data_IF_801672396096
#
_entry.id   IF_801672396096
#
_cell.length_a   1.000
_cell.length_b   1.000
_cell.length_c   1.000
_cell.angle_alpha   90.00
_cell.angle_beta   90.00
_cell.angle_gamma   90.00
#
_symmetry.space_group_name_H-M   'P 1'
#
loop_
_entity.id
_entity.type
_entity.pdbx_description
1 polymer ?
#
# COMPACT_ATOMS: atom_id res chain seq x y z
N UNK A 1 -15.74 -24.21 0.77
CA UNK A 1 -16.11 -22.88 0.09
C UNK A 1 -17.11 -22.96 -0.26
N UNK A 2 -17.89 -22.12 -0.24
CA UNK A 2 -19.36 -21.62 -0.99
C UNK A 2 -18.88 -20.96 -2.34
N UNK A 3 -20.06 -21.12 -3.35
CA UNK A 3 -19.93 -20.46 -4.63
C UNK A 3 -19.53 -19.07 -4.48
N UNK A 4 -19.69 -18.21 -3.54
CA UNK A 4 -19.53 -16.50 -3.80
C UNK A 4 -17.85 -16.87 -3.10
N UNK A 5 -17.53 -17.79 -1.96
CA UNK A 5 -16.21 -17.17 -1.67
C UNK A 5 -14.86 -17.99 -2.60
N UNK A 6 -15.93 -19.45 -3.97
CA UNK A 6 -15.09 -19.62 -5.26
C UNK A 6 -14.73 -18.82 -6.00
N UNK A 7 -15.90 -17.49 -6.27
CA UNK A 7 -15.44 -16.59 -7.17
C UNK A 7 -14.76 -15.67 -6.52
N UNK A 8 -14.83 -15.24 -5.82
CA UNK A 8 -13.70 -13.94 -5.17
C UNK A 8 -12.13 -14.48 -4.83
N UNK A 9 -11.93 -15.78 -4.70
CA UNK A 9 -10.79 -16.56 -4.66
C UNK A 9 -10.73 -16.83 -6.23
N UNK A 10 -11.13 -17.05 -7.43
CA UNK A 10 -10.74 -17.18 -8.55
C UNK A 10 -10.25 -15.56 -9.20
N UNK A 11 -11.10 -14.14 -8.89
CA UNK A 11 -10.84 -12.96 -8.68
C UNK A 11 -9.51 -12.91 -8.32
N UNK A 12 -9.29 -12.47 -7.15
CA UNK A 12 -8.08 -12.83 -6.29
C UNK A 12 -6.37 -13.76 -7.20
N UNK A 13 -7.03 -14.81 -7.67
CA UNK A 13 -5.82 -15.57 -8.40
C UNK A 13 -5.37 -14.92 -9.97
N UNK A 14 -6.64 -13.99 -10.42
CA UNK A 14 -6.77 -13.42 -12.03
C UNK A 14 -6.27 -12.47 -11.91
N UNK A 15 -6.52 -11.76 -10.82
CA UNK A 15 -5.74 -10.37 -10.36
C UNK A 15 -4.46 -10.19 -9.71
N UNK A 16 -4.00 -11.21 -9.30
CA UNK A 16 -2.51 -11.98 -8.99
C UNK A 16 -1.88 -11.57 -10.21
N UNK A 17 -2.19 -12.64 -11.04
CA UNK A 17 -1.54 -12.78 -12.38
C UNK A 17 -1.86 -11.86 -14.00
N UNK A 18 -2.36 -10.70 -13.07
CA UNK A 18 -2.38 -9.34 -13.88
C UNK A 18 -1.60 -8.56 -13.65
N UNK A 19 -1.24 -8.08 -12.33
CA UNK A 19 -0.89 -6.87 -11.78
C UNK A 19 0.63 -6.90 -12.07
N UNK A 20 1.41 -7.79 -12.51
CA UNK A 20 2.56 -7.81 -12.56
C UNK A 20 3.20 -8.15 -14.30
N UNK A 21 1.89 -7.91 -14.80
CA UNK A 21 2.33 -8.33 -16.22
C UNK A 21 2.47 -7.46 -17.36
N UNK A 22 2.70 -5.84 -16.89
CA UNK A 22 3.08 -4.61 -17.75
C UNK A 22 3.99 -3.40 -16.46
N UNK A 23 4.18 -2.44 -16.61
CA UNK A 23 4.58 -1.56 -15.64
C UNK A 23 2.74 -1.11 -15.01
N UNK A 24 1.95 -0.63 -16.24
CA UNK A 24 0.54 0.52 -16.53
C UNK A 24 -0.16 -0.48 -15.06
N UNK A 25 -0.30 -1.93 -15.15
CA UNK A 25 -0.70 -2.88 -14.12
C UNK A 25 -0.21 -2.46 -13.14
N UNK A 26 0.94 -2.63 -12.55
CA UNK A 26 1.34 -2.34 -12.12
C UNK A 26 1.65 -1.02 -10.89
N UNK A 27 1.77 -0.27 -11.40
CA UNK A 27 1.73 1.53 -11.06
C UNK A 27 0.13 1.92 -10.97
N UNK A 28 -0.82 0.97 -11.50
CA UNK A 28 -2.46 1.45 -11.73
C UNK A 28 -2.68 0.17 -9.84
N UNK A 29 -2.02 -0.98 -9.60
CA UNK A 29 -2.20 -1.50 -8.46
C UNK A 29 -2.11 -0.62 -7.17
N UNK A 30 -0.46 0.08 -7.66
CA UNK A 30 0.50 0.70 -6.60
C UNK A 30 -0.53 1.87 -5.84
N UNK A 31 -0.78 2.91 -7.15
CA UNK A 31 -2.32 3.60 -6.92
C UNK A 31 -3.42 3.22 -5.54
N UNK A 32 -4.22 2.20 -6.22
CA UNK A 32 -4.92 1.57 -5.21
C UNK A 32 -4.32 1.34 -3.45
N UNK A 33 -3.25 0.97 -3.88
CA UNK A 33 -2.97 0.40 -2.62
C UNK A 33 -2.35 1.47 -1.48
N UNK A 34 -1.25 2.76 -1.97
CA UNK A 34 -1.66 4.02 -1.66
C UNK A 34 -2.57 4.71 -0.75
N UNK A 35 -3.90 4.63 -1.55
CA UNK A 35 -4.97 5.30 -1.09
C UNK A 35 -5.77 4.61 0.15
N UNK A 36 -5.01 3.40 0.20
CA UNK A 36 -5.62 2.14 1.67
C UNK A 36 -4.57 1.93 2.07
N UNK A 37 -3.66 1.94 2.33
CA UNK A 37 -2.58 1.42 2.74
C UNK A 37 -2.67 0.96 4.29
N UNK A 38 -4.02 1.13 4.74
CA UNK A 38 -4.21 0.02 5.73
C UNK A 38 -4.56 -0.90 5.84
N UNK A 39 -4.73 -1.82 4.89
CA UNK A 39 -5.36 -3.04 4.54
C UNK A 39 -3.90 -3.58 3.80
N UNK A 40 -3.99 -5.31 4.24
CA UNK A 40 -3.07 -6.26 4.10
C UNK A 40 -3.03 -6.41 2.14
N UNK A 41 -1.92 -6.91 2.36
CA UNK A 41 -1.78 -7.07 0.49
C UNK A 41 -2.77 -7.86 -0.12
N UNK A 42 -2.97 -9.34 0.68
CA UNK A 42 -4.25 -9.96 0.33
C UNK A 42 -5.71 -8.99 -0.16
N UNK A 43 -6.21 -8.63 0.91
CA UNK A 43 -7.27 -7.13 0.75
C UNK A 43 -6.62 -6.33 -0.36
N UNK A 44 -5.87 -5.48 -0.34
CA UNK A 44 -5.33 -4.78 -1.17
C UNK A 44 -5.37 -5.45 -2.78
N UNK A 45 -5.15 -6.74 -3.13
CA UNK A 45 -5.27 -7.45 -4.24
C UNK A 45 -6.97 -7.36 -4.48
N UNK A 46 -7.89 -7.77 -3.36
CA UNK A 46 -9.55 -8.13 -3.25
C UNK A 46 -10.44 -6.53 -3.58
N UNK A 47 -9.45 -5.46 -2.97
CA UNK A 47 -9.78 -4.07 -3.41
C UNK A 47 -9.89 -3.60 -4.59
N UNK A 48 -8.41 -3.59 -5.28
CA UNK A 48 -8.06 -3.50 -7.12
C UNK A 48 -8.68 -4.17 -7.50
N UNK A 49 -9.14 -5.33 -7.15
CA UNK A 49 -9.57 -6.51 -7.95
C UNK A 49 -11.01 -5.91 -8.41
N UNK A 50 -12.18 -5.62 -7.43
CA UNK A 50 -13.24 -5.02 -7.57
C UNK A 50 -13.53 -3.53 -7.74
N UNK A 51 -12.71 -2.89 -7.66
CA UNK A 51 -12.71 -1.50 -7.83
C UNK A 51 -11.43 -0.74 -7.87
N UNK A 52 -10.31 -0.82 -8.99
CA UNK A 52 -9.31 -0.18 -8.96
C UNK A 52 -9.57 1.46 -8.60
N UNK A 53 -10.10 2.08 -8.54
CA UNK A 53 -10.59 3.67 -8.64
C UNK A 53 -10.32 3.76 -7.06
N UNK A 54 -10.57 2.94 -6.09
CA UNK A 54 -11.02 2.89 -4.76
C UNK A 54 -10.41 4.06 -3.71
N UNK A 55 -10.93 5.13 -3.50
CA UNK A 55 -9.73 5.98 -2.59
C UNK A 55 -9.91 6.21 -1.19
N UNK A 56 -10.87 5.24 -0.49
CA UNK A 56 -11.11 5.68 0.90
C UNK A 56 -11.62 4.34 1.35
N UNK A 57 -11.40 3.35 1.91
CA UNK A 57 -12.55 2.06 2.09
C UNK A 57 -12.32 1.98 3.42
N UNK A 58 -13.96 1.53 4.48
CA UNK A 58 -13.64 1.20 5.35
C UNK A 58 -14.83 0.12 5.54
N UNK A 59 -14.81 -0.38 6.83
CA UNK A 59 -15.93 -1.71 7.34
C UNK A 59 -17.27 -0.55 7.61
N UNK A 60 -18.97 -1.10 7.14
CA UNK A 60 -19.72 -0.51 7.24
C UNK A 60 -19.71 0.22 8.20
N UNK A 61 -19.64 -0.52 9.65
CA UNK A 61 -19.45 0.18 11.10
C UNK A 61 -18.78 1.59 11.36
N UNK A 62 -17.33 1.05 10.72
CA UNK A 62 -16.76 2.47 11.15
C UNK A 62 -17.35 4.01 10.01
N UNK A 63 -18.12 3.79 9.10
CA UNK A 63 -18.34 4.89 8.28
C UNK A 63 -19.60 5.39 9.18
N UNK A 64 -20.48 4.79 10.15
CA UNK A 64 -21.13 5.12 10.99
C UNK A 64 -20.79 5.50 12.31
N UNK A 65 -19.00 5.28 12.98
CA UNK A 65 -18.45 5.84 14.24
C UNK A 65 -18.26 7.14 14.02
N UNK A 66 -18.28 8.00 15.01
CA UNK A 66 -18.11 9.15 15.83
C UNK A 66 -17.05 10.09 14.76
N UNK A 67 -16.52 9.20 14.17
CA UNK A 67 -14.88 10.09 13.76
C UNK A 67 -15.41 10.01 11.94
N UNK A 68 -16.28 9.84 11.78
CA UNK A 68 -17.22 9.55 10.46
C UNK A 68 -18.25 10.38 10.36
N UNK A 69 -19.30 9.64 10.76
CA UNK A 69 -20.79 9.75 10.99
C UNK A 69 -21.28 10.33 9.82
N UNK A 70 -20.69 8.87 8.47
CA UNK A 70 -21.45 8.63 7.51
C UNK A 70 -22.24 7.59 7.10
N UNK A 71 -23.09 7.62 5.99
CA UNK A 71 -23.85 6.48 6.01
C UNK A 71 -23.61 5.90 4.43
N UNK A 72 -23.96 4.51 4.65
CA UNK A 72 -23.33 4.12 3.21
C UNK A 72 -25.02 4.24 2.89
N UNK A 73 -24.95 4.30 1.58
CA UNK A 73 -25.85 4.92 0.58
C UNK A 73 -26.95 3.28 0.21
N UNK A 74 -28.08 3.38 0.12
CA UNK A 74 -28.88 2.26 -0.40
C UNK A 74 -28.63 1.80 -1.65
N UNK A 75 -28.13 0.52 -2.02
CA UNK A 75 -27.81 -0.06 -3.32
C UNK A 75 -26.23 0.10 -3.25
N UNK A 76 -25.45 0.85 -2.49
CA UNK A 76 -24.29 -0.02 -2.97
C UNK A 76 -23.38 -1.13 -2.68
N UNK A 77 -22.40 -1.34 -3.56
CA UNK A 77 -22.00 -2.67 -3.49
C UNK A 77 -20.59 -2.74 -2.74
N UNK A 78 -21.04 -3.28 -1.65
CA UNK A 78 -19.34 -3.67 -0.72
C UNK A 78 -18.38 -4.66 -1.52
N UNK A 79 -17.02 -4.52 -1.06
CA UNK A 79 -15.97 -4.71 -1.78
C UNK A 79 -15.78 -6.00 -0.54
N UNK A 80 -16.10 -7.08 -1.32
CA UNK A 80 -15.43 -8.22 -0.82
C UNK A 80 -13.99 -8.60 -0.55
N UNK A 81 -13.92 -8.94 1.20
CA UNK A 81 -12.26 -9.20 1.30
C UNK A 81 -12.35 -10.65 1.97
N UNK A 82 -11.66 -11.37 1.93
CA UNK A 82 -11.29 -12.37 2.68
C UNK A 82 -10.28 -12.23 4.02
N UNK A 83 -11.38 -12.84 5.18
CA UNK A 83 -10.69 -12.73 6.37
C UNK A 83 -10.91 -14.73 6.89
N UNK A 84 -9.39 -14.63 7.53
CA UNK A 84 -9.53 -16.01 8.19
C UNK A 84 -9.52 -15.77 9.56
N UNK A 85 -10.85 -16.70 9.99
CA UNK A 85 -11.05 -17.03 11.37
C UNK A 85 -10.97 -18.45 11.29
N UNK A 86 -9.77 -18.72 12.69
CA UNK A 86 -9.29 -20.26 12.75
C UNK A 86 -8.93 -20.67 11.56
N UNK A 87 -9.13 -21.68 11.23
CA UNK A 87 -9.12 -22.67 9.48
C UNK A 87 -10.55 -22.21 8.74
N UNK A 88 -11.49 -21.24 8.76
CA UNK A 88 -12.15 -20.52 7.79
C UNK A 88 -12.18 -19.42 7.27
N UNK A 89 -11.75 -19.10 6.26
CA UNK A 89 -12.24 -17.99 4.99
C UNK A 89 -13.77 -17.58 5.38
N UNK A 90 -13.59 -16.40 5.36
CA UNK A 90 -15.10 -15.86 5.37
C UNK A 90 -15.14 -14.32 4.69
N UNK A 91 -15.99 -14.07 4.21
CA UNK A 91 -15.86 -12.56 3.78
C UNK A 91 -16.24 -11.59 4.65
N UNK A 92 -15.90 -10.19 4.49
CA UNK A 92 -16.34 -9.26 4.97
C UNK A 92 -16.22 -8.71 3.74
N UNK A 93 -17.14 -7.39 3.99
CA UNK A 93 -17.43 -5.88 3.00
C UNK A 93 -16.68 -4.28 3.68
N UNK A 94 -16.19 -4.27 2.93
CA UNK A 94 -15.48 -2.68 3.00
C UNK A 94 -16.72 -1.79 2.04
N UNK A 95 -16.34 -0.84 2.26
CA UNK A 95 -17.25 0.40 1.28
C UNK A 95 -16.77 1.86 1.06
N UNK A 96 -16.22 2.29 -0.24
CA UNK A 96 -15.44 3.45 -0.36
C UNK A 96 -16.17 4.31 0.02
N UNK A 97 -15.71 5.87 0.31
CA UNK A 97 -16.11 7.05 0.60
C UNK A 97 -17.04 7.41 -0.30
N UNK A 98 -17.28 6.38 -1.77
CA UNK A 98 -17.95 7.30 -2.88
C UNK A 98 -19.26 6.75 -2.73
N UNK A 99 -19.49 5.56 -1.86
CA UNK A 99 -20.85 4.89 -1.60
C UNK A 99 -21.47 5.30 -0.19
N UNK A 100 -20.64 6.03 0.48
CA UNK A 100 -21.31 7.02 1.68
C UNK A 100 -22.26 8.46 1.24
N UNK A 101 -23.01 8.58 1.96
CA UNK A 101 -23.39 9.87 2.34
C UNK A 101 -22.95 10.29 3.64
N UNK A 102 -23.01 11.75 3.52
CA UNK A 102 -23.19 12.62 4.67
C UNK A 102 -24.18 13.18 5.33
N UNK A 103 -24.00 13.29 6.75
CA UNK A 103 -25.08 14.03 7.23
C UNK A 103 -24.71 15.45 7.66
N UNK A 104 -25.94 15.97 8.43
CA UNK A 104 -25.33 17.24 8.90
C UNK A 104 -24.47 17.73 9.78
N UNK A 105 -24.46 16.41 10.92
CA UNK A 105 -22.84 16.17 11.75
C UNK A 105 -21.83 15.59 11.29
N UNK A 106 -21.43 15.18 10.13
CA UNK A 106 -20.70 14.52 9.68
C UNK A 106 -19.20 15.22 9.69
N UNK A 107 -17.93 14.59 10.38
CA UNK A 107 -17.00 15.95 9.90
C UNK A 107 -16.41 15.71 8.54
N UNK A 108 -15.54 16.62 8.58
CA UNK A 108 -15.19 16.77 7.09
C UNK A 108 -14.36 15.64 6.64
N UNK A 109 -14.08 14.68 5.91
CA UNK A 109 -13.36 13.65 5.81
C UNK A 109 -11.46 14.54 5.48
N UNK A 110 -10.98 15.08 6.13
CA UNK A 110 -9.47 15.25 5.83
C UNK A 110 -8.54 14.70 5.78
N UNK A 111 -8.10 13.54 4.77
CA UNK A 111 -6.97 12.91 4.53
C UNK A 111 -6.05 13.55 4.94
N UNK A 112 -4.81 13.11 5.72
CA UNK A 112 -3.59 14.06 6.18
C UNK A 112 -3.04 14.03 4.67
N UNK A 113 -2.18 15.28 4.77
CA UNK A 113 -1.44 15.96 4.04
C UNK A 113 -0.29 16.05 4.89
N UNK A 114 1.23 16.27 3.56
CA UNK A 114 2.45 16.84 3.80
C UNK A 114 2.29 18.05 2.86
N UNK A 115 2.38 19.56 4.18
CA UNK A 115 1.92 20.77 3.42
C UNK A 115 3.59 21.00 3.87
N UNK A 116 3.93 22.42 3.33
CA UNK A 116 5.06 23.39 3.66
C UNK A 116 5.35 23.50 5.18
N UNK A 117 4.28 23.62 5.75
CA UNK A 117 4.17 23.62 7.09
C UNK A 117 4.55 22.81 8.43
N UNK A 118 4.16 21.37 8.08
CA UNK A 118 4.57 20.20 8.50
C UNK A 118 5.94 19.32 7.86
N UNK A 119 6.07 19.73 6.64
CA UNK A 119 7.14 18.79 6.03
C UNK A 119 8.59 18.55 6.62
N UNK A 120 9.23 20.03 7.56
CA UNK A 120 10.28 19.78 8.18
C UNK A 120 9.95 18.25 8.80
N UNK A 121 8.77 19.04 10.21
CA UNK A 121 8.41 17.97 11.46
C UNK A 121 8.59 16.78 10.40
N UNK A 122 7.58 16.49 9.22
CA UNK A 122 8.16 14.86 8.60
C UNK A 122 8.84 14.57 8.60
N UNK A 123 9.64 15.47 7.98
CA UNK A 123 11.16 14.90 7.14
C UNK A 123 11.69 14.67 8.76
N UNK A 124 12.00 14.97 10.21
CA UNK A 124 12.49 14.71 11.20
C UNK A 124 12.48 13.54 12.14
N UNK A 125 10.78 13.62 11.70
CA UNK A 125 10.44 11.92 12.30
C UNK A 125 11.05 10.50 11.25
N UNK A 126 10.46 10.74 10.25
CA UNK A 126 11.34 9.90 9.63
C UNK A 126 12.66 9.60 9.55
N UNK A 127 13.81 10.88 9.71
CA UNK A 127 15.30 10.15 10.13
C UNK A 127 15.18 9.59 11.76
N UNK A 128 14.45 10.29 12.88
CA UNK A 128 14.20 9.52 14.11
C UNK A 128 14.02 8.20 13.57
N UNK A 129 12.86 7.68 12.80
CA UNK A 129 12.41 6.37 13.22
C UNK A 129 13.49 5.89 12.24
N UNK A 130 13.57 5.68 11.10
CA UNK A 130 14.32 4.79 9.84
C UNK A 130 15.98 5.22 9.91
N UNK A 131 16.63 6.46 10.74
CA UNK A 131 18.06 6.21 10.53
C UNK A 131 18.28 7.21 9.24
N UNK A 132 17.30 7.43 8.39
CA UNK A 132 17.97 8.34 7.34
C UNK A 132 17.96 9.52 6.95
N UNK A 133 19.05 10.26 7.02
CA UNK A 133 19.71 11.56 7.24
C UNK A 133 18.29 12.82 6.14
N UNK A 134 17.59 13.88 6.79
CA UNK A 134 16.93 14.65 5.97
C UNK A 134 18.15 15.72 5.39
N UNK A 135 17.92 15.39 3.66
CA UNK A 135 19.33 16.04 3.14
C UNK A 135 17.87 17.54 2.03
N UNK A 136 17.07 17.63 2.79
CA UNK A 136 16.17 18.86 2.43
C UNK A 136 15.26 18.52 1.56
N UNK A 137 14.70 17.19 1.05
CA UNK A 137 14.33 17.40 -0.11
C UNK A 137 13.64 15.85 0.21
N UNK A 138 12.19 15.64 0.87
CA UNK A 138 11.39 14.66 1.56
C UNK A 138 11.45 13.73 0.43
N UNK A 139 11.40 13.74 -1.05
CA UNK A 139 11.10 12.89 -1.97
C UNK A 139 12.39 11.97 -1.71
N UNK A 140 13.52 12.24 -1.66
CA UNK A 140 15.11 11.74 -2.03
C UNK A 140 14.89 11.10 -0.42
N UNK A 141 14.71 11.62 0.66
CA UNK A 141 14.57 10.98 1.60
C UNK A 141 13.64 9.63 1.66
N UNK A 142 12.56 9.66 1.22
CA UNK A 142 11.72 8.69 0.95
C UNK A 142 12.01 7.66 0.17
N UNK A 143 13.25 7.67 -0.88
CA UNK A 143 13.69 6.85 -1.79
C UNK A 143 14.74 5.97 -0.99
N UNK A 144 15.15 6.70 -0.37
CA UNK A 144 16.82 6.44 0.56
C UNK A 144 16.19 5.20 1.93
N UNK A 145 14.95 6.09 2.27
CA UNK A 145 13.88 4.84 3.14
C UNK A 145 13.60 3.62 2.65
N UNK A 146 12.71 3.70 1.60
CA UNK A 146 12.69 2.52 0.57
C UNK A 146 13.73 1.38 0.50
N UNK A 147 14.64 2.60 -0.04
CA UNK A 147 15.96 1.21 -0.47
C UNK A 147 16.55 0.46 0.87
N UNK A 148 16.86 1.32 2.22
CA UNK A 148 17.28 0.46 3.29
C UNK A 148 16.34 -0.51 3.33
N UNK A 149 14.48 -0.09 3.85
CA UNK A 149 13.90 -1.11 4.10
C UNK A 149 13.78 -2.40 2.99
N UNK A 150 14.11 -2.07 2.15
CA UNK A 150 13.92 -2.91 1.16
C UNK A 150 15.17 -4.05 1.69
N UNK A 151 16.36 -4.03 2.00
CA UNK A 151 17.28 -4.22 2.35
C UNK A 151 17.46 -5.09 3.81
N UNK A 152 16.89 -4.57 4.52
CA UNK A 152 16.27 -5.20 5.78
C UNK A 152 15.34 -6.35 5.70
N UNK A 153 14.05 -5.84 4.97
CA UNK A 153 13.26 -7.03 4.71
C UNK A 153 13.89 -8.17 3.67
N UNK A 154 14.93 -8.09 2.83
CA UNK A 154 15.59 -9.59 2.23
C UNK A 154 16.29 -9.98 2.84
N UNK A 155 16.87 -9.28 4.25
CA UNK A 155 17.72 -10.04 5.03
C UNK A 155 17.03 -10.85 5.77
N UNK A 156 16.16 -10.28 6.60
CA UNK A 156 14.89 -11.29 7.31
C UNK A 156 13.97 -12.15 6.87
N UNK A 157 14.03 -12.07 5.35
CA UNK A 157 13.27 -13.29 4.77
C UNK A 157 13.71 -13.70 3.58
N UNK A 158 15.06 -13.51 2.92
CA UNK A 158 15.64 -14.29 2.06
C UNK A 158 15.76 -15.64 1.33
N UNK A 159 15.96 -16.60 3.20
CA UNK A 159 15.61 -17.95 2.74
C UNK A 159 14.10 -18.25 2.10
N UNK A 160 13.16 -17.58 3.14
CA UNK A 160 11.50 -18.41 2.68
C UNK A 160 11.27 -17.88 1.31
N UNK A 161 12.19 -16.44 0.68
CA UNK A 161 12.56 -15.85 -0.74
C UNK A 161 13.12 -16.99 -1.73
N UNK A 162 13.95 -17.27 -1.31
CA UNK A 162 14.61 -18.39 -2.57
C UNK A 162 13.60 -19.55 -2.17
N UNK A 163 12.94 -19.82 -1.24
CA UNK A 163 12.50 -21.40 -1.62
C UNK A 163 11.34 -21.67 -2.20
N UNK A 164 11.16 -20.73 -2.84
CA UNK A 164 9.79 -20.27 -3.46
C UNK A 164 9.89 -19.60 -4.95
N UNK A 165 10.81 -19.20 -5.63
CA UNK A 165 11.62 -18.53 -6.97
C UNK A 165 11.44 -19.61 -7.86
N UNK A 166 11.38 -21.35 -7.50
CA UNK A 166 10.84 -21.90 -9.03
C UNK A 166 10.21 -21.81 -9.57
N UNK A 167 10.25 -22.01 -10.95
CA UNK A 167 9.20 -22.33 -11.62
C UNK A 167 8.92 -20.15 -12.34
N UNK A 168 9.89 -19.61 -11.57
CA UNK A 168 9.60 -17.93 -11.65
C UNK A 168 10.91 -17.18 -12.94
N UNK A 169 10.71 -16.43 -13.19
CA UNK A 169 11.93 -15.88 -14.43
C UNK A 169 13.65 -15.94 -13.13
N UNK A 170 12.82 -15.50 -12.12
CA UNK A 170 14.25 -15.56 -10.66
C UNK A 170 14.65 -16.66 -10.94
N UNK A 171 14.40 -17.99 -11.59
CA UNK A 171 14.99 -19.12 -10.91
C UNK A 171 16.71 -19.35 -12.00
N UNK A 172 16.43 -18.56 -13.09
CA UNK A 172 17.43 -17.98 -13.46
C UNK A 172 18.81 -17.67 -13.44
N UNK A 173 18.47 -16.91 -12.10
CA UNK A 173 19.35 -16.26 -11.57
C UNK A 173 20.56 -16.75 -10.03
N UNK A 174 21.72 -16.24 -9.84
CA UNK A 174 21.85 -16.68 -8.68
C UNK A 174 21.13 -15.86 -7.66
N UNK A 175 22.09 -16.17 -7.02
CA UNK A 175 21.64 -15.65 -5.27
C UNK A 175 21.73 -13.90 -5.16
N UNK A 176 22.89 -13.88 -5.80
CA UNK A 176 23.24 -12.37 -5.68
C UNK A 176 22.26 -11.27 -6.53
N UNK A 177 21.87 -11.84 -7.69
CA UNK A 177 20.60 -11.39 -8.81
C UNK A 177 19.63 -11.55 -8.47
N UNK A 178 19.45 -12.62 -7.70
CA UNK A 178 17.85 -12.80 -6.61
C UNK A 178 17.85 -11.26 -6.23
N UNK A 179 18.38 -11.35 -4.99
CA UNK A 179 18.97 -9.99 -4.10
C UNK A 179 18.34 -8.63 -4.54
N UNK A 180 19.21 -8.68 -5.75
CA UNK A 180 19.00 -7.26 -6.13
C UNK A 180 17.87 -7.38 -7.12
N UNK A 181 17.41 -8.25 -7.86
CA UNK A 181 16.11 -8.03 -8.41
C UNK A 181 15.15 -7.72 -6.98
N UNK A 182 15.38 -8.31 -6.36
CA UNK A 182 14.04 -8.30 -5.20
C UNK A 182 14.37 -6.61 -4.91
N UNK A 183 15.17 -6.44 -3.79
CA UNK A 183 15.81 -5.22 -3.10
C UNK A 183 15.17 -4.26 -4.59
N UNK A 184 15.27 -3.87 -5.56
CA UNK A 184 15.15 -3.15 -6.87
C UNK A 184 13.54 -2.87 -6.91
N UNK A 185 12.93 -3.92 -6.72
CA UNK A 185 11.43 -4.46 -7.49
C UNK A 185 10.86 -3.97 -5.99
N UNK A 186 11.28 -3.91 -5.08
CA UNK A 186 10.98 -3.48 -3.74
C UNK A 186 10.57 -1.98 -3.59
N UNK A 187 11.85 -1.32 -3.49
CA UNK A 187 12.23 0.21 -3.50
C UNK A 187 11.68 1.01 -4.09
N UNK A 188 11.77 0.69 -5.70
CA UNK A 188 11.03 1.51 -7.00
C UNK A 188 9.49 1.49 -6.54
N UNK A 189 8.83 0.15 -6.49
CA UNK A 189 7.72 -0.09 -6.11
C UNK A 189 7.12 0.69 -4.64
N UNK A 190 7.63 0.63 -3.50
CA UNK A 190 8.06 1.81 -2.50
C UNK A 190 7.29 3.14 -2.66
N UNK A 191 8.93 3.42 -3.25
CA UNK A 191 9.01 4.84 -3.77
C UNK A 191 7.91 5.33 -4.76
N UNK A 192 7.08 4.56 -5.58
CA UNK A 192 6.10 5.30 -6.36
C UNK A 192 4.72 5.43 -5.45
N UNK A 193 4.90 4.42 -4.68
CA UNK A 193 3.66 4.34 -3.45
C UNK A 193 3.70 5.39 -2.89
N UNK A 194 4.68 5.70 -2.51
CA UNK A 194 4.78 6.86 -1.58
C UNK A 194 4.63 8.14 -2.14
N UNK A 195 4.49 8.39 -3.84
CA UNK A 195 5.14 9.35 -4.51
C UNK A 195 3.64 9.96 -4.63
N UNK A 196 2.65 8.32 -5.12
CA UNK A 196 1.20 8.59 -5.10
C UNK A 196 0.60 9.28 -4.03
N UNK A 197 0.95 10.28 -3.30
CA UNK A 197 0.95 10.39 -2.04
C UNK A 197 0.92 11.70 -1.70
N UNK A 198 2.25 12.40 -2.38
CA UNK A 198 2.90 13.44 -2.10
C UNK A 198 2.90 14.60 -3.44
N UNK A 199 2.77 13.65 -4.88
CA UNK A 199 3.13 14.63 -6.08
C UNK A 199 1.57 14.38 -6.56
N UNK A 200 1.71 15.35 -7.62
CA UNK A 200 0.01 14.89 -8.38
C UNK A 200 0.56 14.18 -9.45
N UNK A 201 1.66 14.21 -10.24
CA UNK A 201 2.08 13.02 -11.17
C UNK A 201 2.82 12.14 -11.13
N UNK A 202 2.80 11.23 -10.18
CA UNK A 202 4.07 10.38 -9.92
C UNK A 202 4.80 9.77 -11.10
N UNK A 203 4.16 9.59 -12.32
CA UNK A 203 4.65 9.36 -13.55
C UNK A 203 5.68 9.73 -14.10
N UNK A 204 5.77 10.94 -13.72
CA UNK A 204 6.98 11.83 -13.96
C UNK A 204 8.20 11.80 -13.58
N UNK A 205 8.57 11.00 -12.29
CA UNK A 205 9.63 10.64 -11.60
C UNK A 205 10.12 9.11 -11.61
N UNK A 206 8.96 8.55 -12.83
CA UNK A 206 9.42 7.13 -12.60
C UNK A 206 9.30 6.73 -14.39
N UNK A 207 10.13 5.70 -14.99
CA UNK A 207 9.78 5.38 -15.93
C UNK A 207 9.91 3.74 -16.56
N UNK A 208 9.34 3.28 -17.12
CA UNK A 208 9.18 2.08 -17.50
C UNK A 208 10.60 0.93 -17.18
N UNK A 209 11.40 1.40 -17.39
CA UNK A 209 13.37 0.44 -16.66
C UNK A 209 12.90 0.64 -15.30
N UNK A 210 12.30 1.21 -14.06
CA UNK A 210 12.44 1.38 -13.30
C UNK A 210 11.56 0.26 -12.55
N UNK A 211 10.39 -0.33 -13.11
CA UNK A 211 9.59 -1.51 -12.92
C UNK A 211 9.86 -2.87 -13.65
N UNK A 212 11.26 -2.75 -14.52
CA UNK A 212 11.56 -4.02 -15.36
C UNK A 212 11.48 -5.54 -14.33
N UNK A 213 12.21 -5.18 -12.99
CA UNK A 213 12.52 -6.50 -12.24
C UNK A 213 11.36 -6.63 -11.50
N UNK A 214 10.59 -6.34 -11.63
CA UNK A 214 8.55 -6.47 -11.23
C UNK A 214 8.56 -7.76 -11.74
N UNK A 215 8.75 -7.85 -13.52
CA UNK A 215 7.92 -8.87 -14.33
C UNK A 215 8.81 -9.80 -14.48
N UNK A 216 9.82 -10.08 -12.98
CA UNK A 216 10.67 -11.31 -12.81
C UNK A 216 9.93 -12.22 -11.98
N UNK A 217 9.31 -11.71 -11.26
CA UNK A 217 7.86 -12.37 -10.08
C UNK A 217 6.99 -12.98 -10.98
N UNK A 218 7.32 -13.59 -11.36
CA UNK A 218 5.60 -13.85 -12.66
C UNK A 218 5.32 -15.58 -12.23
N UNK A 219 5.46 -15.81 -11.02
CA UNK A 219 4.57 -16.77 -10.11
C UNK A 219 3.83 -15.95 -9.11
N UNK A 220 2.46 -16.88 -9.08
CA UNK A 220 1.75 -16.82 -8.08
C UNK A 220 2.84 -16.34 -6.49
N UNK A 221 3.32 -17.21 -6.33
CA UNK A 221 4.38 -16.94 -5.20
C UNK A 221 5.05 -15.65 -4.41
N UNK A 222 5.67 -15.71 -5.92
CA UNK A 222 7.04 -14.43 -6.23
C UNK A 222 5.85 -13.21 -6.30
N UNK A 223 5.03 -13.22 -6.92
CA UNK A 223 4.36 -11.70 -6.87
C UNK A 223 4.00 -11.33 -5.46
N UNK A 224 3.10 -12.65 -4.74
CA UNK A 224 2.83 -12.45 -3.64
C UNK A 224 3.54 -11.91 -2.28
N UNK A 225 4.94 -13.04 -2.58
CA UNK A 225 6.35 -12.19 -1.44
C UNK A 225 6.78 -10.48 -1.90
N UNK A 226 6.79 -10.07 -2.94
CA UNK A 226 7.11 -8.85 -3.67
C UNK A 226 5.73 -8.11 -2.88
N UNK A 227 4.67 -8.29 -3.43
CA UNK A 227 3.53 -7.21 -3.12
C UNK A 227 3.35 -7.56 -1.32
N UNK A 228 3.81 -8.27 -0.78
CA UNK A 228 3.78 -8.26 0.77
C UNK A 228 4.74 -7.35 1.44
N UNK A 229 6.27 -7.61 0.95
CA UNK A 229 7.05 -6.57 0.95
C UNK A 229 6.71 -5.10 0.92
N UNK A 230 6.01 -5.00 -0.60
CA UNK A 230 6.04 -3.64 -0.71
C UNK A 230 4.68 -3.33 0.21
N UNK A 231 3.85 -3.84 0.58
CA UNK A 231 2.74 -2.95 1.06
C UNK A 231 3.03 -3.03 2.62
N UNK A 232 3.84 -4.04 3.38
CA UNK A 232 4.20 -3.72 4.54
C UNK A 232 5.21 -2.69 4.93
N UNK A 233 6.12 -2.51 4.18
CA UNK A 233 7.06 -1.24 3.76
C UNK A 233 6.22 0.26 3.54
N UNK A 234 5.30 0.11 2.97
CA UNK A 234 5.02 1.80 2.60
C UNK A 234 3.93 1.35 3.59
N UNK A 235 2.86 0.78 4.41
CA UNK A 235 2.08 0.71 5.39
C UNK A 235 3.14 1.30 6.38
N UNK A 236 4.37 0.53 6.97
CA UNK A 236 4.76 1.20 7.75
C UNK A 236 5.37 2.94 7.81
N UNK A 237 5.69 3.24 6.77
CA UNK A 237 6.06 4.70 5.93
C UNK A 237 4.76 5.65 6.19
N UNK A 238 3.74 5.35 5.58
CA UNK A 238 2.50 6.10 5.60
C UNK A 238 2.25 6.06 7.02
N UNK A 239 1.92 5.23 7.93
CA UNK A 239 1.96 5.20 9.09
C UNK A 239 2.79 6.36 10.30
N UNK A 240 4.39 6.03 9.96
CA UNK A 240 4.99 7.11 10.44
C UNK A 240 4.55 8.44 10.42
N UNK A 241 4.59 9.14 8.83
CA UNK A 241 4.55 10.29 8.31
C UNK A 241 2.77 11.13 8.67
N UNK A 242 1.78 9.98 9.33
CA UNK A 242 0.90 10.32 9.70
C UNK A 242 0.68 10.61 10.83
N UNK A 243 1.13 9.58 11.82
CA UNK A 243 2.01 10.11 13.12
C UNK A 243 2.62 11.44 13.27
N UNK A 244 3.50 11.69 12.75
CA UNK A 244 3.99 12.94 12.66
C UNK A 244 3.32 13.90 12.17
N UNK A 245 2.65 14.02 11.48
CA UNK A 245 1.07 14.91 10.82
C UNK A 245 0.65 15.41 12.07
N UNK A 246 -0.41 14.15 12.88
CA UNK A 246 -0.80 14.42 14.29
C UNK A 246 -0.06 14.88 15.54
N UNK A 247 1.23 14.70 15.63
CA UNK A 247 1.61 15.57 16.55
C UNK A 247 2.28 16.50 16.32
N UNK A 248 2.13 17.07 14.97
CA UNK A 248 2.75 18.64 14.87
C UNK A 248 1.36 19.39 15.06
N UNK A 249 -0.05 18.82 14.58
CA UNK A 249 -0.97 19.50 14.68
C UNK A 249 -1.10 19.80 15.94
N UNK A 250 -1.29 18.50 17.31
CA UNK A 250 -1.13 18.86 18.41
C UNK A 250 -0.83 19.77 19.43
N UNK A 251 0.66 20.07 18.81
CA UNK A 251 1.46 20.80 19.24
C UNK A 251 1.03 22.37 18.65
N UNK A 252 0.73 22.71 17.83
CA UNK A 252 0.09 23.90 16.91
C UNK A 252 -1.24 24.21 17.98
N UNK A 253 -2.09 23.27 18.15
CA UNK A 253 -3.13 23.68 18.92
C UNK A 253 -3.31 23.91 20.36
N UNK A 254 -1.90 23.28 21.09
CA UNK A 254 -1.01 23.77 22.83
C UNK A 254 -1.22 25.19 22.40
N UNK A 255 -0.45 25.38 21.29
CA UNK A 255 0.57 27.05 21.34
C UNK A 255 -0.68 28.04 21.42
N UNK A 256 -1.99 27.92 20.64
CA UNK A 256 -3.19 28.63 20.52
C UNK A 256 -3.89 28.98 21.71
N UNK A 257 -3.80 27.80 22.63
CA UNK A 257 -4.99 27.72 23.82
C UNK A 257 -4.11 28.91 25.25
#
# INVERSE_FOLDING_TARGET
MNAKERFYSGLAKETIGKITSNTDNWTSFLRTMSRNYEFTYPEQVMIYAQRPNATFCKPYEDWNAENYRRYVKRGSTGIALFVMNRDKPYLRYVFDVADTGVRRSSPELKPWEVTPENRSYVMEAMERTFGVAADGVLEAQLEDIASALAAEYWDDYKKQFLDIVANSFLEEYDELNIEVAFKNAVANSVSYTMYCRFVESPDNYFEHEDFQKVFDFNTRQTVNALGTAVNAISTRMFQEIEKAIGEHEQIKATERS
#
